data_IF_776906323702
#
_entry.id   IF_776906323702
#
_cell.length_a   1.000
_cell.length_b   1.000
_cell.length_c   1.000
_cell.angle_alpha   90.00
_cell.angle_beta   90.00
_cell.angle_gamma   90.00
#
_symmetry.space_group_name_H-M   'P 1'
#
loop_
_entity.id
_entity.type
_entity.pdbx_description
1 polymer ?
#
# COMPACT_ATOMS: atom_id res chain seq x y z
N UNK A 1 4.13 24.00 25.38
CA UNK A 1 5.12 23.82 23.85
C UNK A 1 4.49 22.64 23.32
N UNK A 2 3.31 22.85 22.27
CA UNK A 2 2.92 21.35 21.40
C UNK A 2 4.69 20.81 21.12
N UNK A 3 3.97 19.28 21.28
CA UNK A 3 5.23 18.68 20.37
C UNK A 3 5.66 19.44 19.07
N UNK A 4 6.12 19.46 17.92
CA UNK A 4 6.29 19.71 16.49
C UNK A 4 5.33 18.10 15.94
N UNK A 5 3.94 18.20 15.40
CA UNK A 5 3.65 17.37 14.55
C UNK A 5 4.68 16.27 13.75
N UNK A 6 4.94 15.27 14.31
CA UNK A 6 6.48 14.80 13.99
C UNK A 6 5.52 14.18 12.30
N UNK A 7 6.04 14.20 11.28
CA UNK A 7 5.59 13.93 10.32
C UNK A 7 6.11 12.60 9.88
N UNK A 8 5.62 11.80 10.38
CA UNK A 8 6.23 10.34 10.80
C UNK A 8 6.23 9.38 9.61
N UNK A 9 6.26 9.90 8.37
CA UNK A 9 6.07 9.35 7.18
C UNK A 9 4.81 9.04 7.10
N UNK A 10 3.78 8.39 7.13
CA UNK A 10 2.96 7.67 7.29
C UNK A 10 1.92 8.47 6.27
N UNK A 11 1.58 7.71 5.18
CA UNK A 11 0.49 8.00 4.16
C UNK A 11 -0.84 8.90 5.52
N UNK A 12 -0.75 9.96 4.47
CA UNK A 12 -2.28 10.88 5.19
C UNK A 12 -3.50 10.12 5.08
N UNK A 13 -3.91 9.33 4.12
CA UNK A 13 -4.78 9.10 4.00
C UNK A 13 -5.43 7.67 4.62
N UNK A 14 -4.22 7.09 5.65
CA UNK A 14 -4.71 6.08 6.31
C UNK A 14 -4.56 6.82 7.70
N UNK A 15 -4.07 8.10 7.96
CA UNK A 15 -4.31 8.64 8.83
C UNK A 15 -6.05 8.75 9.14
N UNK A 16 -6.38 9.87 7.99
CA UNK A 16 -7.64 10.22 7.38
C UNK A 16 -8.54 8.59 7.75
N UNK A 17 -8.66 7.94 7.27
CA UNK A 17 -9.35 6.74 7.32
C UNK A 17 -9.23 6.06 8.62
N UNK A 18 -8.11 6.04 9.71
CA UNK A 18 -8.15 5.43 11.01
C UNK A 18 -9.11 6.49 11.75
N UNK A 19 -9.02 7.95 10.91
CA UNK A 19 -9.79 8.98 11.87
C UNK A 19 -10.84 8.82 11.99
N UNK A 20 -11.97 8.35 10.89
CA UNK A 20 -12.93 7.98 10.59
C UNK A 20 -13.49 6.75 11.06
N UNK A 21 -12.89 6.05 11.49
CA UNK A 21 -12.94 4.66 12.23
C UNK A 21 -13.19 4.47 13.37
N UNK A 22 -12.71 5.53 14.08
CA UNK A 22 -12.09 5.83 15.43
C UNK A 22 -11.08 5.60 15.96
N UNK A 23 -9.97 4.83 15.41
CA UNK A 23 -8.93 4.09 15.30
C UNK A 23 -7.59 4.80 15.86
N UNK A 24 -6.96 4.41 17.12
CA UNK A 24 -5.60 5.00 17.61
C UNK A 24 -4.72 5.09 16.84
N UNK A 25 -4.02 5.52 16.38
CA UNK A 25 -2.72 5.82 15.73
C UNK A 25 -1.79 5.91 16.75
N UNK A 26 -1.51 5.90 17.65
CA UNK A 26 -0.67 5.77 18.72
C UNK A 26 -0.14 4.82 18.97
N UNK A 27 1.03 5.06 18.53
CA UNK A 27 2.40 3.46 18.70
C UNK A 27 2.15 2.87 17.78
N UNK A 28 1.36 3.04 16.96
CA UNK A 28 1.75 2.22 15.63
C UNK A 28 2.02 2.82 14.24
N UNK A 29 3.52 1.69 13.76
CA UNK A 29 4.08 2.47 12.25
C UNK A 29 3.19 2.42 11.63
N UNK A 30 3.45 2.87 10.56
CA UNK A 30 2.58 2.90 9.12
C UNK A 30 2.40 1.75 8.23
N UNK A 31 2.94 0.56 8.53
CA UNK A 31 3.10 -1.24 8.35
C UNK A 31 1.73 -1.76 9.10
N UNK A 32 1.63 -1.27 10.50
CA UNK A 32 0.69 -1.65 11.25
C UNK A 32 -0.41 -1.20 10.89
N UNK A 33 -0.48 0.34 11.02
CA UNK A 33 -1.69 0.61 10.97
C UNK A 33 -2.23 0.44 9.22
N UNK A 34 -1.45 0.27 8.60
CA UNK A 34 -2.01 -0.13 7.17
C UNK A 34 -2.92 -1.57 7.52
N UNK A 35 -1.82 -2.42 7.99
CA UNK A 35 -2.58 -4.11 8.18
C UNK A 35 -3.80 -4.03 9.10
N UNK A 36 -3.52 -3.13 9.48
CA UNK A 36 -4.92 -3.19 10.74
C UNK A 36 -6.34 -2.23 10.26
N UNK A 37 -6.31 -1.34 9.17
CA UNK A 37 -7.14 -0.57 8.56
C UNK A 37 -7.54 -1.87 7.48
N UNK A 38 -6.44 -3.07 6.31
CA UNK A 38 -7.11 -3.60 5.89
C UNK A 38 -8.07 -4.77 6.45
N UNK A 39 -7.73 -4.94 7.79
CA UNK A 39 -8.68 -5.77 8.36
C UNK A 39 -10.00 -5.73 8.69
N UNK A 40 -10.51 -4.07 9.22
CA UNK A 40 -11.25 -3.55 9.77
C UNK A 40 -12.13 -3.03 8.72
N UNK A 41 -11.25 -2.65 7.60
CA UNK A 41 -12.05 -2.04 6.47
C UNK A 41 -11.19 -2.47 5.22
N UNK A 42 -11.88 -3.89 5.07
CA UNK A 42 -11.35 -4.43 3.83
C UNK A 42 -11.58 -3.64 1.96
N UNK A 43 -13.05 -2.94 2.51
CA UNK A 43 -13.66 -2.07 0.70
C UNK A 43 -12.58 -0.85 0.58
N UNK A 44 -12.55 -0.10 2.23
CA UNK A 44 -11.64 0.64 2.32
C UNK A 44 -9.89 0.52 1.30
N UNK A 45 -9.38 -0.85 2.09
CA UNK A 45 -8.38 -1.23 1.18
C UNK A 45 -8.21 -1.79 -0.25
N UNK A 46 -9.40 -2.42 -0.75
CA UNK A 46 -9.71 -2.80 -2.49
C UNK A 46 -9.93 -1.50 -2.76
N UNK A 47 -10.65 -0.52 -2.47
CA UNK A 47 -10.41 0.95 -3.36
C UNK A 47 -9.49 1.40 -3.49
N UNK A 48 -8.67 1.72 -2.45
CA UNK A 48 -6.78 1.95 -2.65
C UNK A 48 -6.24 1.01 -3.69
N UNK A 49 -6.60 -0.21 -3.65
CA UNK A 49 -5.37 -0.78 -4.08
C UNK A 49 -6.32 -0.85 -5.74
N UNK A 50 -7.49 -0.52 -6.11
CA UNK A 50 -7.53 -0.23 -7.36
C UNK A 50 -7.31 0.66 -7.83
N UNK A 51 -7.17 2.50 -7.14
CA UNK A 51 -6.95 2.89 -7.40
C UNK A 51 -5.65 3.39 -7.90
N UNK A 52 -4.73 3.00 -6.81
CA UNK A 52 -2.97 2.74 -6.76
C UNK A 52 -3.03 1.79 -8.54
N UNK A 53 -3.52 0.52 -8.79
CA UNK A 53 -3.24 0.14 -9.89
C UNK A 53 -4.08 0.78 -11.34
N UNK A 54 -5.29 1.56 -11.07
CA UNK A 54 -5.33 2.77 -12.26
C UNK A 54 -4.36 3.85 -12.19
N UNK A 55 -3.70 4.08 -11.67
CA UNK A 55 -3.02 5.64 -11.23
C UNK A 55 -1.22 4.72 -12.14
N UNK A 56 -1.07 3.48 -11.65
CA UNK A 56 0.31 2.77 -12.16
C UNK A 56 -0.13 1.90 -13.75
N UNK A 57 -1.52 1.88 -14.28
CA UNK A 57 -1.75 1.20 -15.05
C UNK A 57 -0.29 0.88 -16.15
N UNK A 58 -0.29 1.73 -17.09
CA UNK A 58 0.60 2.12 -17.96
C UNK A 58 2.07 1.29 -17.63
N UNK A 59 2.95 1.84 -16.45
CA UNK A 59 3.57 1.18 -15.78
C UNK A 59 3.71 -0.07 -15.55
N UNK A 60 2.53 -0.76 -14.97
CA UNK A 60 2.09 -1.82 -15.15
C UNK A 60 1.82 -3.01 -16.22
N UNK A 61 1.28 -2.19 -17.15
CA UNK A 61 1.63 -2.72 -18.83
C UNK A 61 2.75 -2.82 -19.09
N UNK A 62 3.56 -2.08 -19.14
CA UNK A 62 4.96 -1.55 -19.74
C UNK A 62 5.99 -2.80 -18.91
N UNK A 63 5.76 -2.78 -17.61
CA UNK A 63 6.72 -4.22 -16.90
C UNK A 63 5.94 -5.21 -17.35
N UNK A 64 4.64 -5.20 -17.40
CA UNK A 64 4.09 -7.02 -17.58
C UNK A 64 4.66 -7.12 -19.26
N UNK A 65 4.86 -6.61 -20.24
CA UNK A 65 5.29 -6.49 -21.67
C UNK A 65 6.82 -7.37 -21.92
N UNK A 66 7.34 -6.67 -20.83
CA UNK A 66 9.22 -6.79 -20.79
C UNK A 66 9.15 -8.44 -19.67
N UNK A 67 8.06 -8.44 -19.08
CA UNK A 67 7.87 -10.42 -18.73
C UNK A 67 7.71 -10.98 -19.70
N UNK A 68 6.85 -10.64 -20.82
CA UNK A 68 6.50 -11.53 -21.29
C UNK A 68 7.78 -11.87 -22.58
N UNK A 69 8.24 -11.05 -22.82
CA UNK A 69 9.22 -10.69 -23.88
C UNK A 69 10.52 -11.80 -23.62
N UNK A 70 11.00 -10.99 -22.05
CA UNK A 70 12.03 -11.65 -21.35
C UNK A 70 12.40 -12.63 -20.54
N UNK A 71 10.98 -12.99 -19.83
CA UNK A 71 11.04 -13.97 -19.02
C UNK A 71 11.17 -13.40 -17.05
N UNK A 72 11.05 -13.67 -16.69
CA UNK A 72 11.37 -13.65 -15.08
C UNK A 72 13.05 -13.63 -15.27
N UNK A 73 13.56 -12.56 -14.52
CA UNK A 73 15.00 -13.16 -13.81
C UNK A 73 15.24 -14.03 -13.33
N UNK A 74 14.13 -14.66 -12.25
CA UNK A 74 14.28 -16.07 -11.98
C UNK A 74 13.94 -17.47 -12.72
N UNK A 75 13.90 -17.23 -13.47
CA UNK A 75 13.45 -18.44 -14.71
C UNK A 75 14.24 -19.46 -14.76
N UNK A 76 15.41 -18.99 -14.61
CA UNK A 76 16.83 -19.99 -14.19
C UNK A 76 16.75 -20.86 -12.99
N UNK A 77 16.07 -19.95 -12.28
CA UNK A 77 16.03 -20.96 -10.55
C UNK A 77 15.36 -22.02 -10.46
N UNK A 78 13.53 -21.49 -11.65
CA UNK A 78 12.30 -22.43 -11.42
C UNK A 78 13.20 -24.01 -11.60
N UNK A 79 13.05 -25.10 -10.34
CA UNK A 79 12.98 -26.22 -10.72
C UNK A 79 11.65 -26.79 -10.51
N UNK A 80 11.70 -28.02 -11.11
CA UNK A 80 10.37 -29.04 -11.81
C UNK A 80 9.53 -29.25 -10.55
#
# INVERSE_FOLDING_TARGET
MDAPELDLGIDPELLAQARRLGISVAGLSETQLRLHLQKVDPAGAEERARRWAAENAEAIAEHNRFVEEHGLLSDHLRTW
#
